data_IF_722022410269
#
_entry.id   IF_722022410269
#
_cell.length_a   1.000
_cell.length_b   1.000
_cell.length_c   1.000
_cell.angle_alpha   90.00
_cell.angle_beta   90.00
_cell.angle_gamma   90.00
#
_symmetry.space_group_name_H-M   'P 1'
#
loop_
_entity.id
_entity.type
_entity.pdbx_description
1 polymer ?
#
# COMPACT_ATOMS: atom_id res chain seq x y z
N UNK A 1 -12.39 9.44 -18.00
CA UNK A 1 -11.61 9.43 -17.70
C UNK A 1 -11.86 8.89 -17.28
N UNK A 2 -11.96 9.49 -16.78
CA UNK A 2 -12.02 7.44 -16.47
C UNK A 2 -11.30 7.20 -15.83
N UNK A 3 -10.85 6.27 -15.83
CA UNK A 3 -10.42 5.19 -14.72
C UNK A 3 -9.11 5.41 -14.79
N UNK A 4 -8.38 5.89 -15.82
CA UNK A 4 -7.12 5.96 -15.56
C UNK A 4 -6.63 7.25 -14.49
N UNK A 5 -7.53 7.87 -13.78
CA UNK A 5 -7.32 8.99 -12.62
C UNK A 5 -7.62 8.05 -11.40
N UNK A 6 -8.11 6.82 -11.51
CA UNK A 6 -7.91 6.25 -9.68
C UNK A 6 -6.36 5.96 -9.91
N UNK A 7 -6.38 6.46 -8.66
CA UNK A 7 -4.65 5.52 -8.35
C UNK A 7 -4.80 3.93 -7.86
N UNK A 8 -4.02 2.84 -8.79
CA UNK A 8 -3.71 1.43 -8.60
C UNK A 8 -2.85 1.05 -7.15
N UNK A 9 -3.73 0.91 -6.05
CA UNK A 9 -2.73 0.44 -4.73
C UNK A 9 -3.44 -0.96 -4.58
N UNK A 10 -1.23 -1.67 -4.51
CA UNK A 10 -1.13 -2.80 -4.19
C UNK A 10 -1.51 -3.29 -2.74
N UNK A 11 -2.16 -3.86 -2.35
CA UNK A 11 -2.44 -4.34 -1.17
C UNK A 11 -1.53 -5.96 -1.00
N UNK A 12 -0.99 -5.71 0.04
CA UNK A 12 -0.40 -7.51 0.78
C UNK A 12 -1.01 -7.28 1.85
N UNK A 13 -1.36 -8.46 2.30
CA UNK A 13 -2.12 -8.85 3.76
C UNK A 13 -2.96 -9.97 3.42
N UNK A 14 -2.18 -11.13 4.41
CA UNK A 14 -2.29 -12.56 4.86
C UNK A 14 -3.51 -12.51 5.96
N UNK A 15 -4.22 -11.27 6.33
CA UNK A 15 -5.15 -11.99 7.42
C UNK A 15 -6.83 -11.49 6.18
N UNK A 16 -7.09 -12.58 5.79
CA UNK A 16 -8.39 -12.34 4.94
C UNK A 16 -9.53 -10.94 5.04
N UNK A 17 -9.94 -11.02 6.37
CA UNK A 17 -10.88 -9.86 6.54
C UNK A 17 -10.75 -8.56 6.78
N UNK A 18 -9.33 -8.44 7.10
CA UNK A 18 -7.99 -6.84 6.75
C UNK A 18 -8.51 -6.67 5.59
N UNK A 19 -7.71 -8.00 4.79
CA UNK A 19 -7.29 -7.37 3.41
C UNK A 19 -8.88 -6.97 2.82
N UNK A 20 -9.71 -7.29 3.17
CA UNK A 20 -11.67 -7.21 2.45
C UNK A 20 -11.62 -5.51 3.24
N UNK A 21 -11.74 -5.36 4.55
CA UNK A 21 -11.81 -4.07 5.07
C UNK A 21 -10.68 -3.11 4.08
N UNK A 22 -9.35 -3.42 3.93
CA UNK A 22 -8.75 -2.49 3.33
C UNK A 22 -9.09 -1.87 2.11
N UNK A 23 -9.79 -3.14 1.48
CA UNK A 23 -10.48 -2.95 -0.37
C UNK A 23 -11.25 -1.97 -0.01
N UNK A 24 -11.76 -1.94 0.61
CA UNK A 24 -13.67 -1.06 0.83
C UNK A 24 -13.17 0.04 0.93
N UNK A 25 -11.99 0.46 2.22
CA UNK A 25 -11.77 1.65 2.60
C UNK A 25 -11.13 1.97 0.76
N UNK A 26 -10.12 1.51 0.57
CA UNK A 26 -9.47 2.28 -0.94
C UNK A 26 -10.45 2.07 -1.60
N UNK A 27 -11.40 1.31 -1.86
CA UNK A 27 -12.51 1.73 -3.17
C UNK A 27 -13.04 3.09 -2.52
N UNK A 28 -13.59 3.45 -1.70
CA UNK A 28 -14.38 4.43 -1.19
C UNK A 28 -13.26 5.52 -1.03
N UNK A 29 -12.13 5.56 -0.93
CA UNK A 29 -11.64 6.75 -1.42
C UNK A 29 -11.16 6.72 -2.94
N UNK A 30 -11.63 6.22 -3.59
CA UNK A 30 -11.69 6.38 -5.20
C UNK A 30 -10.15 5.76 -5.62
N UNK A 31 -9.50 4.55 -5.02
CA UNK A 31 -8.49 3.76 -5.56
C UNK A 31 -9.22 2.57 -6.42
N UNK A 32 -8.07 2.17 -7.39
CA UNK A 32 -8.47 0.74 -7.96
C UNK A 32 -7.28 0.03 -6.94
N UNK A 33 -7.94 -1.14 -6.67
CA UNK A 33 -7.05 -2.44 -5.60
C UNK A 33 -6.39 -3.46 -6.57
N UNK A 34 -5.29 -3.54 -6.48
CA UNK A 34 -4.85 -4.30 -7.23
C UNK A 34 -4.17 -5.83 -6.00
N UNK A 35 -4.26 -7.08 -6.59
CA UNK A 35 -4.63 -7.94 -5.18
C UNK A 35 -5.91 -8.04 -4.66
N UNK A 36 -6.16 -8.57 -3.35
CA UNK A 36 -5.07 -8.33 -2.75
C UNK A 36 -3.74 -9.58 -2.58
N UNK A 37 -2.43 -9.68 -2.52
CA UNK A 37 -1.70 -10.44 -2.25
C UNK A 37 -1.71 -11.14 -1.19
N UNK A 38 -2.07 -12.45 -0.52
CA UNK A 38 -2.22 -12.80 0.78
C UNK A 38 -0.39 -13.67 1.05
N UNK A 39 0.01 -13.87 0.61
CA UNK A 39 1.29 -15.03 0.46
C UNK A 39 2.66 -13.76 -0.01
N UNK A 40 3.81 -14.57 0.55
CA UNK A 40 4.71 -13.60 -0.28
C UNK A 40 5.43 -14.12 -1.71
N UNK A 41 4.97 -15.36 -2.20
CA UNK A 41 5.06 -15.12 -3.44
C UNK A 41 4.20 -14.68 -4.35
N UNK A 42 3.20 -14.70 -4.10
CA UNK A 42 2.02 -13.72 -4.99
C UNK A 42 2.47 -12.45 -4.76
N UNK A 43 3.14 -11.73 -3.62
CA UNK A 43 3.61 -10.50 -3.33
C UNK A 43 4.01 -10.09 -4.13
N UNK A 44 5.52 -11.09 -4.40
CA UNK A 44 6.01 -10.71 -5.17
C UNK A 44 6.15 -10.65 -6.41
N UNK A 45 5.20 -11.75 -7.15
CA UNK A 45 4.44 -11.98 -8.85
C UNK A 45 4.17 -10.07 -8.59
N UNK A 46 2.84 -9.66 -7.95
CA UNK A 46 2.67 -8.41 -7.93
C UNK A 46 2.82 -7.43 -8.18
N UNK A 47 3.83 -7.72 -7.23
CA UNK A 47 4.82 -6.47 -7.14
C UNK A 47 5.66 -5.60 -8.31
N UNK A 48 6.22 -6.56 -9.50
CA UNK A 48 6.78 -6.95 -10.24
C UNK A 48 5.62 -6.52 -11.65
N UNK A 49 4.25 -6.16 -11.42
CA UNK A 49 3.54 -6.05 -12.59
C UNK A 49 3.64 -4.02 -12.66
N UNK A 50 3.23 -3.55 -14.05
CA UNK A 50 3.30 -1.94 -14.36
C UNK A 50 2.15 -1.55 -13.76
N UNK A 51 2.03 -0.16 -13.37
CA UNK A 51 1.18 0.54 -13.35
C UNK A 51 0.87 0.54 -11.94
N UNK A 52 1.50 0.25 -10.86
CA UNK A 52 1.25 0.23 -9.19
C UNK A 52 1.83 1.84 -9.04
N UNK A 53 0.38 2.26 -8.19
CA UNK A 53 0.76 3.63 -8.26
C UNK A 53 1.31 4.11 -6.81
N UNK A 54 1.05 2.80 -5.86
CA UNK A 54 1.60 2.88 -4.51
C UNK A 54 0.76 1.57 -3.84
N UNK A 55 1.30 0.90 -2.50
CA UNK A 55 1.13 -0.21 -2.23
C UNK A 55 0.91 -0.04 -0.45
N UNK A 56 0.40 -0.69 -0.19
CA UNK A 56 0.09 -1.19 1.38
C UNK A 56 0.61 -2.42 1.94
N UNK A 57 1.81 -2.26 2.68
CA UNK A 57 2.42 -4.08 2.86
C UNK A 57 2.24 -4.14 4.29
N UNK A 58 1.64 -5.25 4.38
CA UNK A 58 1.86 -6.19 5.56
C UNK A 58 3.33 -6.45 6.24
N UNK A 59 3.71 -6.06 6.66
CA UNK A 59 5.46 -6.64 7.46
C UNK A 59 5.25 -7.86 7.48
N UNK A 60 4.69 -8.69 8.35
CA UNK A 60 4.67 -10.14 8.14
C UNK A 60 3.41 -11.03 7.62
N UNK A 61 4.10 -11.97 6.88
CA UNK A 61 3.28 -12.67 5.97
C UNK A 61 3.20 -14.03 6.42
N UNK A 62 2.18 -14.54 7.00
CA UNK A 62 2.29 -15.76 7.52
C UNK A 62 3.51 -16.42 8.38
N UNK A 63 4.73 -15.36 9.01
CA UNK A 63 5.64 -15.90 9.64
C UNK A 63 6.71 -15.19 8.40
N UNK A 64 6.73 -15.34 7.25
CA UNK A 64 8.08 -14.21 6.78
C UNK A 64 7.51 -13.09 6.27
N UNK A 65 8.51 -12.13 6.58
CA UNK A 65 9.00 -10.85 6.32
C UNK A 65 8.69 -10.13 4.74
N UNK A 66 8.21 -9.09 5.01
CA UNK A 66 7.83 -8.53 3.77
C UNK A 66 9.13 -7.64 2.83
N UNK A 67 10.13 -8.60 3.78
CA UNK A 67 11.35 -7.42 2.98
C UNK A 67 11.71 -7.31 1.40
N UNK A 68 11.47 -8.26 0.72
CA UNK A 68 11.54 -8.90 -0.61
C UNK A 68 10.46 -7.94 -1.25
N UNK A 69 9.51 -7.76 -0.88
CA UNK A 69 8.66 -7.36 -1.60
C UNK A 69 9.23 -6.02 -1.64
N UNK A 70 9.12 -5.17 -0.45
CA UNK A 70 9.53 -4.16 -0.05
C UNK A 70 10.86 -3.25 -1.46
N UNK A 71 11.76 -4.35 -1.00
CA UNK A 71 13.04 -4.12 -2.48
C UNK A 71 12.17 -4.17 -3.61
N UNK A 72 11.35 -5.20 -4.28
CA UNK A 72 10.97 -4.85 -5.15
C UNK A 72 10.24 -3.36 -6.11
N UNK A 73 9.26 -3.25 -4.47
CA UNK A 73 8.69 -1.84 -4.42
C UNK A 73 9.83 -0.55 -4.81
N UNK A 74 10.61 -0.75 -4.19
CA UNK A 74 11.49 -0.01 -3.99
C UNK A 74 12.37 0.27 -5.72
N UNK A 75 12.51 -0.63 -6.21
CA UNK A 75 13.49 -0.68 -7.43
C UNK A 75 12.02 -0.37 -8.34
N UNK A 76 11.13 -0.49 -8.51
CA UNK A 76 9.95 -0.08 -9.18
C UNK A 76 9.68 1.54 -8.60
N UNK A 77 10.38 2.12 -8.02
CA UNK A 77 10.14 3.64 -7.55
C UNK A 77 8.70 3.94 -7.48
N UNK A 78 7.60 2.47 -6.19
CA UNK A 78 6.73 2.35 -6.36
C UNK A 78 6.95 2.92 -4.90
N UNK A 79 5.87 4.01 -4.39
CA UNK A 79 5.96 4.82 -2.68
C UNK A 79 4.62 3.59 -2.07
N UNK A 80 5.04 3.06 -0.79
CA UNK A 80 4.40 2.35 -0.30
C UNK A 80 4.34 2.54 1.40
N UNK A 81 2.91 2.02 1.97
CA UNK A 81 3.53 2.47 3.70
C UNK A 81 3.56 0.73 4.31
N UNK A 82 4.41 0.40 5.04
CA UNK A 82 3.88 -0.91 5.67
C UNK A 82 2.62 -0.66 6.71
N UNK A 83 2.12 -1.79 6.64
CA UNK A 83 0.81 -1.63 7.76
C UNK A 83 1.09 -3.18 8.50
N UNK A 84 0.92 -2.47 9.54
CA UNK A 84 1.69 -3.60 10.94
C UNK A 84 0.58 -3.41 12.37
N UNK A 85 0.91 -4.10 13.09
CA UNK A 85 0.37 -4.56 14.46
C UNK A 85 1.47 -3.65 15.16
N UNK A 86 1.14 -3.23 16.46
CA UNK A 86 1.53 -2.16 17.35
C UNK A 86 2.78 -2.95 17.64
N UNK A 87 3.38 -4.01 17.73
CA UNK A 87 4.87 -3.60 18.09
C UNK A 87 5.67 -3.96 16.87
N UNK A 88 5.11 -4.66 15.77
CA UNK A 88 5.95 -4.74 14.41
C UNK A 88 6.72 -4.19 13.89
N UNK A 89 6.11 -2.53 14.43
CA UNK A 89 6.75 -1.61 13.96
C UNK A 89 8.25 -1.25 14.23
N UNK A 90 8.78 -1.89 15.05
CA UNK A 90 9.71 -1.20 15.74
C UNK A 90 10.93 -2.25 14.85
N UNK A 91 10.64 -3.39 14.06
CA UNK A 91 11.36 -4.40 13.82
C UNK A 91 11.85 -3.89 12.46
N UNK A 92 11.56 -2.79 11.77
CA UNK A 92 11.62 -2.33 10.58
C UNK A 92 13.76 -2.47 10.36
N UNK A 93 14.28 -2.89 9.67
CA UNK A 93 15.52 -2.84 9.28
C UNK A 93 16.00 -1.23 8.78
N UNK A 94 16.85 -1.20 8.70
CA UNK A 94 17.60 0.08 8.72
C UNK A 94 17.87 0.79 7.31
N UNK A 95 17.67 0.31 6.76
CA UNK A 95 17.06 0.46 5.26
C UNK A 95 16.38 0.89 4.98
N UNK A 96 15.13 0.16 5.66
CA UNK A 96 13.57 0.59 5.61
C UNK A 96 13.10 1.60 7.08
N UNK A 97 13.67 2.35 7.20
CA UNK A 97 13.29 2.82 8.67
C UNK A 97 12.90 4.33 8.14
N UNK A 98 12.61 4.86 6.81
CA UNK A 98 12.14 6.08 6.55
C UNK A 98 11.14 5.72 6.49
N UNK A 99 10.33 4.59 6.05
CA UNK A 99 9.33 4.25 5.09
C UNK A 99 7.65 3.96 5.91
N UNK A 100 7.10 5.04 5.77
CA UNK A 100 5.57 5.38 6.85
C UNK A 100 4.96 3.63 7.13
N UNK A 101 4.44 4.01 8.30
CA UNK A 101 4.15 2.71 8.52
C UNK A 101 2.40 3.27 9.53
N UNK A 102 1.79 2.32 9.12
CA UNK A 102 -0.07 2.46 9.45
C UNK A 102 0.03 1.18 10.34
N UNK A 103 -0.14 1.96 11.73
CA UNK A 103 -0.27 0.85 12.62
C UNK A 103 -1.72 0.29 13.10
N UNK A 104 -1.70 -1.00 12.91
CA UNK A 104 -3.39 -1.34 12.69
C UNK A 104 -4.06 -1.46 14.23
N UNK A 105 -5.24 -1.35 14.44
CA UNK A 105 -6.72 -0.74 13.18
C UNK A 105 -6.13 0.44 12.72
N UNK A 106 -6.66 0.93 12.07
CA UNK A 106 -6.22 2.07 11.48
C UNK A 106 -7.67 2.38 10.77
N UNK A 107 -7.99 4.11 11.04
CA UNK A 107 -9.04 4.23 10.46
C UNK A 107 -9.08 4.85 9.17
N UNK A 108 -10.52 5.23 8.15
CA UNK A 108 -10.47 5.47 6.76
C UNK A 108 -9.52 7.34 6.32
N UNK A 109 -9.55 7.68 7.80
CA UNK A 109 -8.95 8.80 7.92
C UNK A 109 -7.19 9.04 7.77
N UNK A 110 -7.36 7.76 8.41
CA UNK A 110 -5.46 7.29 8.71
C UNK A 110 -5.11 7.28 7.10
N UNK A 111 -5.70 5.88 6.93
CA UNK A 111 -5.31 5.52 5.49
C UNK A 111 -5.52 6.81 4.59
N UNK A 112 -6.57 7.57 4.49
CA UNK A 112 -6.59 8.64 3.45
C UNK A 112 -5.25 9.79 3.73
N UNK A 113 -4.93 10.03 5.33
CA UNK A 113 -3.74 11.03 5.23
C UNK A 113 -2.28 10.05 4.67
N UNK A 114 -2.39 8.41 4.73
CA UNK A 114 -0.80 7.86 3.97
C UNK A 114 -1.17 8.16 3.06
N UNK A 115 -2.38 7.66 1.89
CA UNK A 115 -2.51 7.88 0.36
C UNK A 115 -1.74 9.26 -0.19
N UNK A 116 -2.55 10.05 0.69
CA UNK A 116 -2.38 11.13 -0.20
C UNK A 116 -0.65 11.74 -0.05
N UNK A 117 0.49 11.11 1.03
CA UNK A 117 1.50 11.38 1.14
C UNK A 117 2.41 10.35 0.32
N UNK A 118 1.72 9.48 -0.12
CA UNK A 118 2.29 8.59 -1.34
C UNK A 118 2.03 8.96 -2.24
N UNK A 119 1.01 8.81 -2.37
CA UNK A 119 0.32 9.68 -4.09
C UNK A 119 -0.47 11.19 -3.85
N UNK A 120 0.16 11.67 -4.36
CA UNK A 120 0.11 13.34 -4.29
C UNK A 120 -1.32 13.41 -4.80
N UNK A 121 -2.22 14.43 -4.38
CA UNK A 121 -3.25 14.63 -5.09
C UNK A 121 -3.57 16.19 -5.01
N UNK A 122 -4.02 17.21 -6.04
CA UNK A 122 -4.19 18.39 -5.71
C UNK A 122 -5.63 18.15 -4.87
N UNK A 123 -6.36 19.94 -4.68
CA UNK A 123 -7.05 19.86 -4.28
C UNK A 123 -8.58 19.38 -4.52
N UNK A 124 -8.44 18.79 -5.75
CA UNK A 124 -9.73 18.44 -6.05
C UNK A 124 -9.71 16.75 -5.81
N UNK A 125 -8.83 16.07 -5.06
CA UNK A 125 -8.55 14.55 -4.91
C UNK A 125 -7.74 14.09 -6.16
N UNK A 126 -7.33 14.62 -7.04
CA UNK A 126 -6.80 13.95 -8.36
C UNK A 126 -5.11 14.37 -7.90
N UNK A 127 -4.80 13.21 -9.00
CA UNK A 127 -3.25 12.93 -8.80
C UNK A 127 -2.42 14.37 -9.15
N UNK A 128 -1.26 14.51 -8.60
CA UNK A 128 -0.69 15.97 -8.62
C UNK A 128 -0.33 16.47 -9.90
N UNK A 129 0.04 15.26 -10.63
CA UNK A 129 0.59 15.30 -11.81
C UNK A 129 -0.62 14.92 -12.92
N UNK A 130 -2.03 15.45 -12.38
CA UNK A 130 -3.02 14.94 -13.28
C UNK A 130 -3.33 16.62 -13.94
N UNK A 131 -3.63 16.88 -14.91
CA UNK A 131 -3.87 18.00 -15.63
C UNK A 131 -5.10 18.40 -15.04
N UNK A 132 -5.66 18.56 -14.40
CA UNK A 132 -7.27 19.08 -13.37
C UNK A 132 -7.64 19.76 -13.36
#
# INVERSE_FOLDING_TARGET
MTNDERPRVLVVEDAALVAMLLEEMLDDLGCDVIGPASDHASACQMAREPGIDAAILDVNLHGKMSWDVAALLKEANVPFAFSTGYDSATMLPPHLADIPVLTKPFDLGQLESQLHALVPCDAAGKPANSPD
#
